data_IF_786109560681
#
_entry.id   IF_786109560681
#
_cell.length_a   1.000
_cell.length_b   1.000
_cell.length_c   1.000
_cell.angle_alpha   90.00
_cell.angle_beta   90.00
_cell.angle_gamma   90.00
#
_symmetry.space_group_name_H-M   'P 1'
#
loop_
_entity.id
_entity.type
_entity.pdbx_description
1 polymer ?
#
# COMPACT_ATOMS: atom_id res chain seq x y z
N UNK A 1 -12.06 0.33 24.46
CA UNK A 1 -12.99 -0.27 24.32
C UNK A 1 -13.13 -0.90 23.02
N UNK A 2 -12.99 -2.13 22.87
CA UNK A 2 -13.60 -2.04 21.12
C UNK A 2 -14.35 -3.59 21.55
N UNK A 3 -15.95 -4.05 21.17
CA UNK A 3 -16.55 -4.84 21.54
C UNK A 3 -16.24 -5.50 20.18
N UNK A 4 -15.76 -6.59 19.78
CA UNK A 4 -16.00 -7.45 19.05
C UNK A 4 -16.97 -8.07 19.54
N UNK A 5 -18.40 -8.07 18.31
CA UNK A 5 -19.43 -8.66 18.68
C UNK A 5 -19.50 -10.38 17.91
N UNK A 6 -19.14 -11.41 19.27
CA UNK A 6 -19.08 -12.69 19.42
C UNK A 6 -20.41 -13.48 18.66
N UNK A 7 -20.30 -13.87 17.43
CA UNK A 7 -21.05 -14.27 16.88
C UNK A 7 -21.27 -15.50 17.50
N UNK A 8 -22.31 -16.29 18.04
CA UNK A 8 -22.27 -17.66 18.52
C UNK A 8 -21.75 -18.52 17.88
N UNK A 9 -20.63 -19.49 17.27
CA UNK A 9 -20.42 -20.60 17.17
C UNK A 9 -21.05 -21.31 18.10
N UNK A 10 -21.92 -22.09 18.49
CA UNK A 10 -21.56 -23.65 19.31
C UNK A 10 -20.59 -24.24 18.61
N UNK A 11 -19.45 -24.45 19.46
CA UNK A 11 -18.43 -25.39 18.57
C UNK A 11 -18.39 -26.81 19.61
N UNK A 12 -19.04 -27.59 18.32
CA UNK A 12 -19.38 -29.20 18.60
C UNK A 12 -18.11 -29.94 17.93
N UNK A 13 -16.92 -29.46 18.57
CA UNK A 13 -15.90 -30.85 17.95
C UNK A 13 -16.25 -32.23 17.77
N UNK A 14 -16.48 -33.09 16.41
CA UNK A 14 -16.73 -33.61 16.00
C UNK A 14 -15.70 -34.06 15.27
N UNK A 15 -15.31 -35.24 14.62
CA UNK A 15 -13.96 -35.78 14.07
C UNK A 15 -14.39 -35.43 12.40
N UNK A 16 -13.07 -34.04 12.09
CA UNK A 16 -13.04 -34.18 10.55
C UNK A 16 -14.40 -33.60 9.66
N UNK A 17 -15.65 -33.46 9.84
CA UNK A 17 -16.29 -32.79 9.06
C UNK A 17 -16.83 -31.24 9.79
N UNK A 18 -16.66 -30.29 9.51
CA UNK A 18 -17.50 -29.03 10.07
C UNK A 18 -18.12 -28.82 8.81
N UNK A 19 -19.37 -29.21 9.24
CA UNK A 19 -20.79 -29.26 8.94
C UNK A 19 -21.56 -28.28 8.97
N UNK A 20 -21.13 -26.54 8.27
CA UNK A 20 -21.76 -25.75 8.47
C UNK A 20 -23.33 -26.04 7.49
N UNK A 21 -24.47 -25.85 8.52
CA UNK A 21 -25.34 -26.05 8.25
C UNK A 21 -26.22 -24.77 8.26
N UNK A 22 -26.25 -24.26 6.86
CA UNK A 22 -27.02 -23.01 6.47
C UNK A 22 -28.29 -22.82 6.12
N UNK A 23 -29.41 -22.02 6.64
CA UNK A 23 -30.23 -21.88 6.50
C UNK A 23 -30.52 -21.02 5.28
N UNK A 24 -31.52 -21.65 4.29
CA UNK A 24 -31.56 -21.35 3.16
C UNK A 24 -33.38 -19.76 3.19
N UNK A 25 -32.88 -18.73 3.42
CA UNK A 25 -33.95 -17.71 3.28
C UNK A 25 -34.61 -17.60 2.33
N UNK A 26 -36.03 -16.95 2.18
CA UNK A 26 -36.54 -17.02 1.05
C UNK A 26 -36.69 -15.10 0.83
N UNK A 27 -35.56 -15.10 0.21
CA UNK A 27 -35.20 -13.50 -0.12
C UNK A 27 -35.79 -12.56 -1.09
N UNK A 28 -36.70 -13.40 -1.94
CA UNK A 28 -37.55 -12.91 -3.23
C UNK A 28 -38.33 -12.20 -2.67
N UNK A 29 -39.02 -11.20 -1.53
CA UNK A 29 -39.75 -10.14 -1.40
C UNK A 29 -38.62 -9.06 -0.95
N UNK A 30 -37.53 -9.48 -0.56
CA UNK A 30 -36.31 -7.79 -0.57
C UNK A 30 -36.20 -8.03 -2.33
N UNK A 31 -35.81 -8.72 -2.90
CA UNK A 31 -35.18 -8.83 -4.11
C UNK A 31 -35.85 -8.33 -5.01
N UNK A 32 -37.83 -8.11 -5.27
CA UNK A 32 -38.67 -7.11 -5.67
C UNK A 32 -38.44 -5.96 -5.26
N UNK A 33 -38.51 -5.34 -4.14
CA UNK A 33 -38.21 -4.00 -3.40
C UNK A 33 -36.82 -3.51 -4.10
N UNK A 34 -35.71 -4.61 -4.51
CA UNK A 34 -34.44 -3.55 -4.82
C UNK A 34 -33.46 -3.64 -3.32
N UNK A 35 -33.82 -4.27 -2.48
CA UNK A 35 -33.22 -4.11 -1.45
C UNK A 35 -32.49 -5.41 -1.05
N UNK A 36 -31.27 -5.04 -0.11
CA UNK A 36 -30.84 -6.31 0.40
C UNK A 36 -31.30 -7.26 1.48
N UNK A 37 -31.27 -8.71 1.48
CA UNK A 37 -31.36 -9.28 2.50
C UNK A 37 -30.66 -9.60 2.93
N UNK A 38 -30.95 -9.77 4.85
CA UNK A 38 -30.00 -10.06 6.07
C UNK A 38 -30.97 -11.18 6.67
N UNK A 39 -30.26 -12.01 7.22
CA UNK A 39 -31.09 -12.70 7.97
C UNK A 39 -30.77 -12.18 9.55
N UNK A 40 -32.17 -12.33 10.70
CA UNK A 40 -32.16 -11.66 11.95
C UNK A 40 -31.61 -12.29 12.70
N UNK A 41 -30.74 -11.65 13.68
CA UNK A 41 -29.81 -12.82 14.48
C UNK A 41 -30.56 -12.81 15.79
N UNK A 42 -32.23 -12.27 16.07
CA UNK A 42 -33.03 -12.57 17.49
C UNK A 42 -34.25 -13.04 16.94
N UNK A 43 -34.47 -13.54 15.42
CA UNK A 43 -35.36 -14.22 14.99
C UNK A 43 -35.47 -15.90 15.44
N UNK A 44 -37.11 -16.19 15.04
CA UNK A 44 -37.22 -17.79 14.91
C UNK A 44 -36.14 -17.92 13.60
N UNK A 45 -35.59 -19.20 13.68
CA UNK A 45 -35.31 -19.69 12.71
C UNK A 45 -35.84 -19.04 10.82
N UNK A 46 -34.91 -18.41 10.47
CA UNK A 46 -35.41 -18.16 8.92
C UNK A 46 -35.66 -16.80 8.81
N UNK A 47 -36.00 -15.69 9.44
CA UNK A 47 -36.36 -14.46 10.17
C UNK A 47 -35.90 -13.56 9.20
N UNK A 48 -36.34 -12.99 8.03
CA UNK A 48 -35.35 -12.16 7.17
C UNK A 48 -35.53 -10.59 7.32
N UNK A 49 -34.61 -9.39 7.46
CA UNK A 49 -34.56 -8.26 7.34
C UNK A 49 -34.27 -7.60 5.99
N UNK A 50 -34.70 -7.09 5.37
CA UNK A 50 -34.95 -6.45 3.64
C UNK A 50 -33.82 -4.69 4.50
N UNK A 51 -33.19 -4.49 4.20
CA UNK A 51 -32.20 -3.32 4.21
C UNK A 51 -31.80 -2.53 2.96
N UNK A 52 -31.71 -0.97 2.85
CA UNK A 52 -31.62 -0.22 1.73
C UNK A 52 -30.03 -0.22 2.27
N UNK A 53 -28.91 -1.12 1.48
CA UNK A 53 -27.30 -0.65 1.55
C UNK A 53 -27.54 0.82 0.88
N UNK A 54 -27.32 2.17 1.73
CA UNK A 54 -26.88 3.12 0.54
C UNK A 54 -25.41 3.55 0.06
N UNK A 55 -25.56 3.21 -1.42
CA UNK A 55 -24.28 2.93 -2.48
C UNK A 55 -23.97 4.12 -1.71
N UNK A 56 -22.73 4.05 -1.25
CA UNK A 56 -21.64 5.39 -0.84
C UNK A 56 -21.59 6.19 -2.04
N UNK A 57 -21.83 7.22 -1.92
CA UNK A 57 -21.74 8.05 -3.23
C UNK A 57 -20.17 7.89 -3.62
N UNK A 58 -20.33 7.30 -4.76
CA UNK A 58 -18.54 6.59 -5.87
C UNK A 58 -18.09 7.66 -5.48
N UNK A 59 -18.57 8.87 -5.81
CA UNK A 59 -17.52 10.17 -6.39
C UNK A 59 -16.82 10.98 -5.22
N UNK A 60 -16.58 10.43 -4.20
CA UNK A 60 -16.13 10.60 -3.01
C UNK A 60 -14.03 10.05 -2.85
N UNK A 61 -14.92 8.97 -2.95
CA UNK A 61 -13.43 7.54 -2.86
C UNK A 61 -12.39 8.13 -3.81
N UNK A 62 -12.86 8.52 -5.35
CA UNK A 62 -12.16 8.34 -6.72
C UNK A 62 -11.48 9.78 -6.66
N UNK A 63 -11.52 10.62 -6.13
CA UNK A 63 -10.87 11.47 -5.76
C UNK A 63 -9.63 11.95 -4.83
N UNK A 64 -10.08 11.00 -3.56
CA UNK A 64 -9.04 10.61 -2.47
C UNK A 64 -8.33 9.84 -2.99
N UNK A 65 -8.37 8.70 -4.02
CA UNK A 65 -7.45 7.91 -4.22
C UNK A 65 -6.43 8.46 -6.17
N UNK A 66 -7.35 9.14 -6.85
CA UNK A 66 -6.35 10.28 -7.41
C UNK A 66 -5.48 11.17 -6.82
N UNK A 67 -5.31 11.79 -5.39
CA UNK A 67 -4.53 12.02 -4.26
C UNK A 67 -3.61 11.80 -4.34
N UNK A 68 -4.06 10.41 -4.10
CA UNK A 68 -2.64 9.85 -2.99
C UNK A 68 -1.70 9.59 -4.48
N UNK A 69 -1.97 8.90 -5.45
CA UNK A 69 -1.24 8.23 -6.46
C UNK A 69 -0.13 9.81 -6.82
N UNK A 70 -0.42 10.64 -6.86
CA UNK A 70 -0.19 11.69 -7.85
C UNK A 70 0.97 12.60 -6.48
N UNK A 71 0.58 12.38 -5.26
CA UNK A 71 1.57 12.66 -4.07
C UNK A 71 3.01 11.83 -4.08
N UNK A 72 2.47 10.41 -4.08
CA UNK A 72 3.11 9.30 -4.13
C UNK A 72 4.10 9.10 -4.85
N UNK A 73 3.67 9.13 -6.22
CA UNK A 73 4.68 8.85 -7.32
C UNK A 73 5.45 10.24 -7.54
N UNK A 74 5.52 11.24 -6.88
CA UNK A 74 6.21 12.69 -6.74
C UNK A 74 7.35 12.45 -5.46
N UNK A 75 6.74 11.72 -4.37
CA UNK A 75 7.64 11.58 -3.21
C UNK A 75 8.70 10.56 -3.80
N UNK A 76 8.16 9.52 -4.62
CA UNK A 76 9.14 8.28 -4.99
C UNK A 76 9.82 9.09 -5.98
N UNK A 77 9.70 10.36 -6.89
CA UNK A 77 10.37 10.92 -7.63
C UNK A 77 12.10 11.62 -7.43
N UNK A 78 11.53 12.48 -5.99
CA UNK A 78 12.38 13.03 -5.28
C UNK A 78 13.08 11.98 -4.65
N UNK A 79 12.71 11.11 -4.45
CA UNK A 79 13.75 10.06 -3.98
C UNK A 79 15.15 9.46 -4.56
N UNK A 80 14.23 8.97 -5.83
CA UNK A 80 14.99 8.49 -6.72
C UNK A 80 16.15 9.51 -6.95
N UNK A 81 15.65 10.82 -7.20
CA UNK A 81 16.96 12.15 -7.94
C UNK A 81 17.97 11.96 -6.82
N UNK A 82 17.24 12.33 -5.68
CA UNK A 82 17.90 13.06 -4.18
C UNK A 82 19.18 11.59 -4.10
N UNK A 83 19.06 10.43 -4.47
CA UNK A 83 20.04 8.90 -4.43
C UNK A 83 21.01 9.11 -5.87
N UNK A 84 19.92 9.48 -7.00
CA UNK A 84 21.20 9.63 -8.08
C UNK A 84 21.82 10.68 -8.24
N UNK A 85 21.67 11.82 -7.18
CA UNK A 85 22.53 12.71 -7.67
C UNK A 85 23.76 12.69 -6.48
N UNK A 86 23.59 12.17 -5.44
CA UNK A 86 24.27 11.99 -4.51
C UNK A 86 25.35 10.79 -5.15
N UNK A 87 24.82 9.90 -5.49
CA UNK A 87 25.27 8.68 -6.03
C UNK A 87 26.35 9.26 -7.12
N UNK A 88 26.04 10.42 -8.24
CA UNK A 88 26.68 10.98 -9.17
C UNK A 88 27.60 11.97 -8.64
N UNK A 89 27.20 12.51 -7.21
CA UNK A 89 28.00 13.46 -6.82
C UNK A 89 29.69 12.96 -6.41
N UNK A 90 29.41 11.34 -5.44
CA UNK A 90 30.35 10.96 -5.55
C UNK A 90 31.56 10.40 -6.11
N UNK A 91 30.78 9.26 -7.33
CA UNK A 91 31.33 9.19 -8.14
C UNK A 91 31.99 9.69 -8.88
N UNK A 92 31.52 11.27 -9.38
CA UNK A 92 32.09 12.19 -10.14
C UNK A 92 32.91 12.68 -9.37
N UNK A 93 33.10 13.11 -8.07
CA UNK A 93 34.73 13.72 -7.35
C UNK A 93 35.37 12.39 -6.91
N UNK A 94 35.34 10.99 -7.32
CA UNK A 94 36.03 10.23 -7.52
C UNK A 94 37.38 10.48 -8.47
N UNK A 95 36.28 10.44 -10.50
CA UNK A 95 36.75 10.30 -11.31
C UNK A 95 37.62 12.05 -11.52
N UNK A 96 37.10 13.14 -11.05
CA UNK A 96 37.81 14.15 -10.81
C UNK A 96 39.10 14.53 -10.07
N UNK A 97 38.92 13.52 -8.89
CA UNK A 97 40.11 13.16 -7.90
C UNK A 97 41.54 12.52 -8.25
N UNK A 98 41.11 11.87 -9.09
CA UNK A 98 41.94 10.91 -9.88
C UNK A 98 42.57 11.79 -10.85
N UNK A 99 41.75 12.36 -11.53
CA UNK A 99 42.20 13.39 -12.88
C UNK A 99 43.38 14.47 -12.06
N UNK A 100 42.82 15.34 -10.96
CA UNK A 100 43.50 16.24 -9.98
C UNK A 100 44.95 15.06 -10.43
N UNK A 101 45.49 14.42 -8.91
CA UNK A 101 46.12 13.34 -8.97
C UNK A 101 47.12 13.30 -9.88
N UNK A 102 46.57 12.84 -11.32
CA UNK A 102 46.97 12.51 -12.63
C UNK A 102 47.39 13.61 -13.02
N UNK A 103 47.28 15.12 -12.96
CA UNK A 103 47.97 16.15 -13.42
C UNK A 103 48.80 16.43 -12.30
N UNK A 104 48.74 16.54 -11.25
CA UNK A 104 49.66 16.76 -9.95
C UNK A 104 51.27 16.08 -10.60
N UNK A 105 50.57 14.55 -10.70
CA UNK A 105 52.03 13.61 -10.87
C UNK A 105 52.69 14.23 -12.29
N UNK A 106 51.86 14.28 -13.27
CA UNK A 106 52.76 14.74 -14.29
C UNK A 106 53.10 16.08 -14.31
N UNK A 107 52.53 17.17 -13.56
CA UNK A 107 53.55 18.25 -13.06
C UNK A 107 54.78 18.37 -12.43
N UNK A 108 54.86 17.15 -11.47
CA UNK A 108 56.44 16.60 -10.43
C UNK A 108 57.33 15.79 -11.40
N UNK A 109 56.55 15.12 -12.22
CA UNK A 109 57.59 14.53 -13.28
C UNK A 109 58.22 15.50 -14.39
N UNK A 110 57.15 16.89 -14.80
CA UNK A 110 58.09 17.61 -15.63
C UNK A 110 58.43 18.90 -15.32
N UNK A 111 58.31 19.24 -14.13
CA UNK A 111 59.27 19.74 -12.66
C UNK A 111 60.47 19.65 -13.12
N UNK A 112 61.28 20.29 -14.06
CA UNK A 112 63.15 19.86 -14.03
C UNK A 112 63.27 20.35 -12.91
N UNK A 113 63.89 19.65 -12.25
CA UNK A 113 64.81 20.30 -10.90
C UNK A 113 65.97 21.26 -11.22
N UNK A 114 65.49 22.43 -11.10
CA UNK A 114 66.98 23.24 -11.81
C UNK A 114 66.09 24.70 -10.64
N UNK A 115 67.26 24.77 -9.32
CA UNK A 115 68.66 24.78 -9.60
C UNK A 115 69.05 25.73 -8.04
N UNK A 116 70.17 24.77 -7.54
CA UNK A 116 70.66 25.28 -6.29
C UNK A 116 71.25 27.03 -6.85
N UNK A 117 70.30 27.91 -6.22
CA UNK A 117 70.95 28.99 -6.23
C UNK A 117 71.49 29.60 -4.57
#
# INVERSE_FOLDING_TARGET
MGDISLISASWKLWPNRLFVSWINPNCSICEAEVKNCKLKSNGTEGEIECFRVHKPIRGKSTKIIAISVILGSFLLMLVVVAVSHTYRSSKAREEYEARIEQFLDDYKALKPTRVDL
#
